data_IF_937972138952
#
_entry.id   IF_937972138952
#
_cell.length_a   1.000
_cell.length_b   1.000
_cell.length_c   1.000
_cell.angle_alpha   90.00
_cell.angle_beta   90.00
_cell.angle_gamma   90.00
#
_symmetry.space_group_name_H-M   'P 1'
#
loop_
_entity.id
_entity.type
_entity.pdbx_description
1 polymer ?
#
# COMPACT_ATOMS: atom_id res chain seq x y z
N UNK A 1 9.10 -17.73 -25.77
CA UNK A 1 9.88 -16.31 -25.56
C UNK A 1 10.14 -16.31 -24.22
N UNK A 2 11.82 -16.26 -24.05
CA UNK A 2 11.87 -15.50 -22.50
C UNK A 2 10.78 -14.57 -22.00
N UNK A 3 10.81 -15.16 -20.77
CA UNK A 3 10.33 -13.88 -19.84
C UNK A 3 10.83 -13.21 -19.23
N UNK A 4 10.45 -11.67 -19.67
CA UNK A 4 11.30 -10.36 -18.96
C UNK A 4 11.16 -10.27 -17.57
N UNK A 5 12.34 -9.85 -17.16
CA UNK A 5 12.62 -9.49 -15.67
C UNK A 5 12.81 -8.33 -15.50
N UNK A 6 12.80 -7.66 -14.90
CA UNK A 6 13.47 -6.42 -14.00
C UNK A 6 14.77 -6.40 -14.80
N UNK A 7 14.70 -4.69 -15.78
CA UNK A 7 16.44 -4.27 -16.29
C UNK A 7 16.73 -5.46 -16.70
N UNK A 8 16.11 -6.05 -17.84
CA UNK A 8 16.49 -7.32 -18.58
C UNK A 8 16.90 -6.29 -20.14
N UNK A 9 16.28 -5.47 -19.98
CA UNK A 9 16.87 -4.55 -21.78
C UNK A 9 18.21 -3.91 -21.52
N UNK A 10 18.67 -3.95 -19.83
CA UNK A 10 20.03 -3.28 -19.73
C UNK A 10 21.07 -4.17 -20.54
N UNK A 11 21.94 -3.63 -21.14
CA UNK A 11 23.60 -4.52 -21.33
C UNK A 11 24.36 -4.21 -20.72
N UNK A 12 24.95 -4.78 -19.98
CA UNK A 12 26.37 -4.96 -18.81
C UNK A 12 25.97 -4.43 -17.28
N UNK A 13 27.07 -4.14 -16.60
CA UNK A 13 26.72 -3.63 -14.99
C UNK A 13 26.37 -2.19 -15.45
N UNK A 14 25.53 -2.21 -15.22
CA UNK A 14 25.04 -0.30 -15.61
C UNK A 14 24.79 -0.04 -13.75
N UNK A 15 25.22 -0.72 -13.11
CA UNK A 15 25.53 -0.63 -11.44
C UNK A 15 23.88 -1.27 -11.03
N UNK A 16 23.40 -2.37 -11.03
CA UNK A 16 22.37 -3.23 -10.73
C UNK A 16 22.83 -4.34 -9.59
N UNK A 17 21.94 -4.30 -8.80
CA UNK A 17 22.94 -5.05 -7.34
C UNK A 17 23.50 -5.99 -7.72
N UNK A 18 24.32 -5.74 -7.39
CA UNK A 18 25.47 -7.57 -7.17
C UNK A 18 25.27 -8.39 -6.10
N UNK A 19 24.15 -7.75 -4.76
CA UNK A 19 23.42 -9.10 -3.89
C UNK A 19 22.84 -9.51 -4.19
N UNK A 20 22.65 -10.99 -3.66
CA UNK A 20 21.42 -11.72 -4.77
C UNK A 20 19.93 -11.29 -4.29
N UNK A 21 18.53 -11.29 -5.19
CA UNK A 21 17.30 -10.54 -4.45
C UNK A 21 16.69 -12.03 -4.04
N UNK A 22 15.93 -11.32 -3.64
CA UNK A 22 14.63 -12.84 -2.90
C UNK A 22 14.04 -12.68 -3.92
N UNK A 23 13.36 -14.35 -3.76
CA UNK A 23 13.04 -15.38 -4.91
C UNK A 23 11.26 -14.34 -4.97
N UNK A 24 10.55 -14.34 -5.32
CA UNK A 24 9.25 -13.83 -5.74
C UNK A 24 8.12 -15.54 -5.80
N UNK A 25 8.71 -16.14 -4.74
CA UNK A 25 7.85 -17.51 -4.27
C UNK A 25 8.66 -18.31 -3.23
N UNK A 26 7.89 -18.85 -2.52
CA UNK A 26 8.17 -19.74 -1.45
C UNK A 26 9.44 -18.97 -0.36
N UNK A 27 9.70 -17.58 -0.31
CA UNK A 27 10.58 -17.48 0.66
C UNK A 27 10.04 -17.84 2.08
N UNK A 28 8.95 -18.22 2.12
CA UNK A 28 8.35 -18.29 3.86
C UNK A 28 7.47 -19.89 3.61
N UNK A 29 7.06 -20.80 4.38
CA UNK A 29 6.03 -21.74 4.05
C UNK A 29 4.76 -21.24 3.76
N UNK A 30 4.02 -21.95 2.98
CA UNK A 30 2.73 -21.44 2.47
C UNK A 30 1.73 -21.49 3.93
N UNK A 31 0.57 -20.29 3.70
CA UNK A 31 0.02 -20.26 4.70
C UNK A 31 -1.15 -21.48 4.26
N UNK A 32 -1.79 -22.14 5.14
CA UNK A 32 -2.27 -23.57 5.31
C UNK A 32 -3.84 -22.90 5.30
N UNK A 33 -3.83 -22.18 6.21
CA UNK A 33 -5.38 -21.93 6.56
C UNK A 33 -6.09 -22.42 7.97
N UNK A 34 -5.64 -24.47 7.38
CA UNK A 34 -7.00 -25.19 7.79
C UNK A 34 -8.05 -25.42 6.75
N UNK A 35 -8.12 -24.55 5.56
CA UNK A 35 -9.53 -24.24 4.71
C UNK A 35 -9.54 -25.42 4.05
N UNK A 36 -11.05 -25.75 4.03
CA UNK A 36 -11.35 -27.00 3.07
C UNK A 36 -11.03 -26.78 1.46
N UNK A 37 -11.22 -28.04 0.56
CA UNK A 37 -11.07 -27.67 -0.55
C UNK A 37 -12.00 -26.76 -1.48
N UNK A 38 -13.55 -26.53 -0.93
CA UNK A 38 -14.67 -26.29 -1.53
C UNK A 38 -14.10 -24.98 -0.88
N UNK A 39 -13.84 -24.76 -0.01
CA UNK A 39 -13.49 -22.94 0.39
C UNK A 39 -12.22 -22.36 -0.52
N UNK A 40 -11.16 -22.79 -0.48
CA UNK A 40 -10.36 -22.60 -1.45
C UNK A 40 -11.06 -22.39 -2.77
N UNK A 41 -11.58 -23.34 -3.39
CA UNK A 41 -11.90 -23.32 -4.99
C UNK A 41 -12.95 -22.10 -5.17
N UNK A 42 -13.78 -21.95 -4.08
CA UNK A 42 -14.82 -20.67 -4.19
C UNK A 42 -14.16 -18.94 -3.83
N UNK A 43 -12.82 -19.55 -3.10
CA UNK A 43 -11.71 -18.07 -2.87
C UNK A 43 -11.43 -18.04 -4.03
N UNK A 44 -10.33 -18.54 -4.99
CA UNK A 44 -9.59 -19.09 -6.14
C UNK A 44 -10.95 -18.05 -7.31
N UNK A 45 -11.84 -18.45 -7.25
CA UNK A 45 -12.81 -18.01 -8.49
C UNK A 45 -13.49 -17.14 -7.82
N UNK A 46 -13.77 -16.50 -6.58
CA UNK A 46 -13.82 -14.88 -6.60
C UNK A 46 -13.06 -14.39 -6.84
N UNK A 47 -11.52 -14.31 -7.13
CA UNK A 47 -10.18 -13.92 -7.00
C UNK A 47 -10.14 -13.42 -8.52
N UNK A 48 -10.32 -14.30 -9.18
CA UNK A 48 -10.04 -14.60 -10.73
C UNK A 48 -11.36 -14.22 -11.43
N UNK A 49 -12.69 -14.08 -11.18
CA UNK A 49 -13.95 -13.59 -11.47
C UNK A 49 -14.07 -11.75 -11.25
N UNK A 50 -13.41 -11.39 -10.24
CA UNK A 50 -13.89 -9.94 -9.62
C UNK A 50 -12.67 -9.00 -10.03
N UNK A 51 -12.39 -7.90 -10.03
CA UNK A 51 -11.22 -6.87 -10.01
C UNK A 51 -10.51 -6.57 -8.91
N UNK A 52 -9.61 -7.62 -8.76
CA UNK A 52 -9.04 -7.40 -7.22
C UNK A 52 -7.75 -6.52 -7.39
N UNK A 53 -7.83 -5.28 -5.85
CA UNK A 53 -7.18 -4.31 -5.91
C UNK A 53 -6.80 -4.38 -4.40
N UNK A 54 -5.12 -4.80 -4.33
CA UNK A 54 -4.82 -4.02 -3.50
C UNK A 54 -4.50 -2.29 -3.48
N UNK A 55 -4.90 -2.03 -1.97
CA UNK A 55 -4.81 -0.67 -1.97
C UNK A 55 -3.28 -0.29 -1.69
N UNK A 56 -2.74 -1.15 -1.38
CA UNK A 56 -1.09 -0.57 -0.44
C UNK A 56 -0.58 -1.47 -0.73
N UNK A 57 0.74 -1.71 -1.38
CA UNK A 57 2.08 -2.79 -1.54
C UNK A 57 3.13 -1.92 -1.91
N UNK A 58 4.73 -2.94 -1.82
CA UNK A 58 5.58 -2.01 -2.24
C UNK A 58 6.22 -3.84 -3.16
N UNK A 59 5.53 -3.68 -4.33
CA UNK A 59 5.49 -4.88 -5.76
C UNK A 59 6.97 -5.18 -6.19
N UNK A 60 8.14 -4.88 -4.95
CA UNK A 60 9.71 -4.52 -5.31
C UNK A 60 10.43 -5.84 -4.56
N UNK A 61 11.23 -6.14 -5.33
CA UNK A 61 12.29 -7.40 -4.98
C UNK A 61 13.76 -6.65 -4.36
N UNK A 62 13.27 -7.25 -2.95
CA UNK A 62 14.69 -6.34 -1.99
C UNK A 62 15.52 -7.65 -2.35
N UNK A 63 17.01 -6.87 -1.63
CA UNK A 63 17.74 -8.41 -1.41
C UNK A 63 17.86 -9.22 -0.36
N UNK A 64 18.55 -10.39 -0.37
CA UNK A 64 17.92 -11.45 0.16
C UNK A 64 18.69 -11.12 1.91
N UNK A 65 19.62 -10.29 2.07
CA UNK A 65 19.98 -9.50 2.89
C UNK A 65 19.68 -8.00 3.39
N UNK A 66 18.34 -7.83 4.33
CA UNK A 66 18.15 -6.68 3.94
C UNK A 66 18.78 -5.54 4.80
N UNK A 67 19.92 -5.77 4.76
CA UNK A 67 21.43 -4.93 5.99
C UNK A 67 21.25 -3.94 4.03
N UNK A 68 21.91 -4.46 3.34
CA UNK A 68 22.26 -4.25 1.80
C UNK A 68 21.38 -3.46 0.46
N UNK A 69 19.76 -3.15 1.57
CA UNK A 69 18.63 -2.42 0.74
C UNK A 69 19.14 -0.69 1.35
N UNK A 70 19.72 -0.02 1.70
CA UNK A 70 20.33 1.11 1.44
C UNK A 70 21.29 1.33 0.40
N UNK A 71 21.64 0.03 -0.02
CA UNK A 71 22.97 0.57 -1.06
C UNK A 71 22.59 0.26 -2.17
N UNK A 72 21.45 -0.81 -1.73
CA UNK A 72 20.48 -1.28 -3.71
C UNK A 72 19.54 0.19 -3.77
N UNK A 73 18.91 1.03 -2.77
CA UNK A 73 18.20 2.35 -3.25
C UNK A 73 19.16 3.01 -3.93
N UNK A 74 20.51 3.04 -3.74
CA UNK A 74 20.90 4.10 -4.37
C UNK A 74 21.68 3.66 -5.93
N UNK A 75 21.07 2.81 -6.49
CA UNK A 75 21.26 2.18 -7.62
C UNK A 75 19.96 2.93 -8.83
N UNK A 76 18.84 3.72 -7.98
CA UNK A 76 18.06 3.61 -8.31
C UNK A 76 16.79 2.56 -8.86
N UNK A 77 17.52 1.39 -8.75
CA UNK A 77 17.20 0.46 -9.76
C UNK A 77 16.34 -0.74 -9.15
N UNK A 78 15.18 -0.37 -8.21
CA UNK A 78 14.31 -1.67 -7.67
C UNK A 78 13.63 -2.37 -8.69
N UNK A 79 13.90 -3.53 -8.51
CA UNK A 79 13.45 -4.62 -9.50
C UNK A 79 11.84 -4.95 -8.90
N UNK A 80 11.13 -4.99 -9.83
CA UNK A 80 9.47 -5.30 -9.67
C UNK A 80 9.55 -6.64 -9.83
N UNK A 81 8.92 -7.77 -8.82
CA UNK A 81 8.80 -9.35 -8.81
C UNK A 81 7.25 -9.37 -9.94
N UNK A 82 7.76 -9.03 -11.30
CA UNK A 82 6.62 -9.44 -12.13
C UNK A 82 6.44 -11.23 -12.23
N UNK A 83 7.36 -11.79 -11.91
CA UNK A 83 6.44 -13.54 -11.76
C UNK A 83 5.76 -13.44 -10.82
N UNK A 84 5.89 -13.23 -9.73
CA UNK A 84 4.91 -13.10 -8.46
C UNK A 84 3.75 -12.54 -8.45
N UNK A 85 3.55 -10.78 -9.31
CA UNK A 85 2.53 -10.30 -9.11
C UNK A 85 1.87 -11.19 -10.27
N UNK A 86 2.25 -11.59 -11.31
CA UNK A 86 1.10 -12.31 -12.26
C UNK A 86 0.53 -13.51 -11.97
N UNK A 87 1.62 -14.08 -10.81
CA UNK A 87 0.88 -15.50 -9.58
C UNK A 87 -0.48 -15.09 -8.60
N UNK A 88 -0.36 -13.84 -8.43
CA UNK A 88 -1.14 -12.94 -7.21
C UNK A 88 -2.42 -13.55 -7.20
N UNK A 89 -3.11 -13.05 -8.77
CA UNK A 89 -4.51 -13.09 -8.21
C UNK A 89 -5.11 -11.83 -8.75
N UNK A 90 -4.20 -10.71 -8.01
CA UNK A 90 -4.27 -9.56 -7.75
C UNK A 90 -4.60 -8.53 -9.83
N UNK A 91 -5.79 -7.77 -9.80
CA UNK A 91 -5.74 -7.15 -11.35
C UNK A 91 -5.29 -6.01 -11.23
N UNK A 92 -4.62 -5.14 -10.25
CA UNK A 92 -4.27 -3.93 -9.08
C UNK A 92 -3.41 -4.02 -8.39
N UNK A 93 -2.50 -3.22 -8.80
CA UNK A 93 -1.46 -2.89 -6.75
C UNK A 93 -1.20 -1.01 -7.26
N UNK A 94 -1.73 -0.75 -5.70
CA UNK A 94 -1.13 0.32 -5.73
C UNK A 94 0.42 0.57 -5.26
N UNK A 95 0.92 0.25 -5.86
CA UNK A 95 2.44 0.73 -6.02
C UNK A 95 3.43 1.96 -5.41
N UNK A 96 3.73 1.98 -4.19
CA UNK A 96 4.37 2.99 -3.69
C UNK A 96 5.38 3.43 -3.58
N UNK A 97 6.22 2.55 -4.47
CA UNK A 97 7.36 2.54 -4.85
C UNK A 97 8.89 2.75 -3.58
N UNK A 98 9.75 2.83 -4.02
CA UNK A 98 10.58 3.20 -2.58
C UNK A 98 10.44 3.89 -0.97
N UNK A 99 9.54 4.39 -1.49
CA UNK A 99 8.57 5.70 -0.79
C UNK A 99 9.86 6.02 0.60
N UNK A 100 9.36 5.73 1.74
CA UNK A 100 10.45 6.03 3.01
C UNK A 100 11.50 5.62 2.87
N UNK A 101 11.99 4.72 2.03
CA UNK A 101 13.15 4.38 1.97
C UNK A 101 14.03 4.86 0.42
N UNK A 102 13.30 6.20 -0.25
CA UNK A 102 13.74 6.27 -1.54
C UNK A 102 15.15 7.40 -1.30
N UNK A 103 16.33 7.03 -0.89
CA UNK A 103 17.35 7.63 -0.74
C UNK A 103 18.49 7.12 -2.21
N UNK A 104 18.13 7.70 -2.94
CA UNK A 104 18.89 7.66 -4.09
C UNK A 104 20.65 8.40 -4.36
N UNK A 105 19.64 9.87 -3.98
CA UNK A 105 21.06 10.77 -4.12
C UNK A 105 20.97 11.20 -2.66
N UNK A 106 20.21 11.10 -1.83
CA UNK A 106 20.09 11.83 -0.33
C UNK A 106 20.38 10.65 0.36
N UNK A 107 20.13 11.10 2.19
CA UNK A 107 20.07 10.45 3.39
C UNK A 107 18.99 10.46 3.94
N UNK A 108 18.66 11.41 3.29
CA UNK A 108 16.71 11.23 4.01
C UNK A 108 15.58 11.44 2.91
N UNK A 109 14.37 10.35 2.74
CA UNK A 109 13.66 9.97 2.19
C UNK A 109 12.86 10.86 1.31
N UNK A 110 12.13 11.05 0.53
CA UNK A 110 11.17 12.41 0.20
C UNK A 110 11.42 13.30 -0.38
N UNK A 111 13.42 13.08 -0.53
CA UNK A 111 13.44 14.54 -1.93
C UNK A 111 12.81 14.43 -3.16
N UNK A 112 12.95 15.42 -3.75
CA UNK A 112 12.19 15.68 -4.95
C UNK A 112 12.38 14.79 -5.97
N UNK A 113 14.11 15.08 -6.59
CA UNK A 113 15.16 14.57 -6.97
C UNK A 113 14.74 12.49 -6.89
N UNK A 114 15.01 12.67 -5.78
CA UNK A 114 14.37 10.95 -5.64
C UNK A 114 13.51 10.18 -6.13
N UNK A 115 12.38 10.57 -5.36
CA UNK A 115 10.88 10.46 -5.67
C UNK A 115 11.05 10.43 -7.53
N UNK A 116 11.23 11.83 -8.30
CA UNK A 116 11.30 11.82 -9.47
C UNK A 116 12.48 10.98 -10.37
N UNK A 117 13.51 10.44 -9.71
CA UNK A 117 14.12 9.43 -10.09
C UNK A 117 13.70 7.99 -10.22
N UNK A 118 13.16 7.57 -8.86
CA UNK A 118 12.41 6.49 -8.64
C UNK A 118 11.07 5.86 -9.55
N UNK A 119 10.69 7.22 -9.61
CA UNK A 119 9.09 7.27 -10.89
C UNK A 119 9.79 6.64 -12.17
N UNK A 120 10.77 7.53 -12.63
CA UNK A 120 11.15 7.97 -14.20
C UNK A 120 11.60 6.08 -14.04
N UNK A 121 12.96 5.55 -13.69
CA UNK A 121 13.51 4.14 -13.67
C UNK A 121 11.90 3.21 -13.84
N UNK A 122 11.60 3.05 -12.68
CA UNK A 122 10.26 1.94 -12.77
C UNK A 122 9.76 2.24 -14.09
N UNK A 123 9.13 3.69 -14.29
CA UNK A 123 8.68 3.80 -15.84
C UNK A 123 9.27 2.72 -16.96
N UNK A 124 10.67 3.31 -16.92
CA UNK A 124 11.48 3.24 -17.68
C UNK A 124 11.55 1.36 -18.10
N UNK A 125 11.19 0.84 -16.78
CA UNK A 125 11.69 -0.60 -16.48
C UNK A 125 9.81 -1.36 -17.19
N UNK A 126 9.39 -0.98 -16.66
CA UNK A 126 7.62 -1.29 -17.38
C UNK A 126 7.86 -1.05 -18.57
N UNK A 127 8.17 -0.33 -19.32
CA UNK A 127 8.00 0.30 -20.76
C UNK A 127 8.57 -1.26 -21.49
N UNK A 128 9.50 -1.90 -21.13
CA UNK A 128 9.61 -3.20 -21.86
C UNK A 128 8.84 -4.63 -21.36
N UNK A 129 7.76 -4.76 -20.25
CA UNK A 129 6.65 -5.51 -20.11
C UNK A 129 5.53 -5.65 -20.74
N UNK A 130 5.12 -6.41 -20.93
CA UNK A 130 3.60 -6.63 -21.54
C UNK A 130 2.78 -7.09 -20.70
N UNK A 131 2.78 -7.65 -19.91
CA UNK A 131 1.52 -8.29 -18.56
C UNK A 131 1.50 -7.71 -17.72
N UNK A 132 2.30 -7.14 -16.71
CA UNK A 132 2.25 -6.36 -16.16
C UNK A 132 2.38 -4.41 -16.65
N UNK A 133 1.28 -3.35 -16.00
CA UNK A 133 1.17 -2.64 -17.19
C UNK A 133 0.98 -1.30 -15.93
N UNK A 134 1.13 0.10 -16.32
CA UNK A 134 0.83 1.14 -15.69
C UNK A 134 -0.57 1.32 -16.04
N UNK A 135 -1.15 1.54 -14.66
CA UNK A 135 -2.70 2.26 -14.82
C UNK A 135 -2.42 3.84 -14.37
N UNK A 136 -3.64 4.32 -14.78
CA UNK A 136 -3.96 5.84 -14.55
C UNK A 136 -5.38 6.57 -14.80
N UNK A 137 -5.96 5.45 -15.32
CA UNK A 137 -7.73 5.70 -14.96
C UNK A 137 -8.65 4.34 -14.89
N UNK A 138 -9.81 4.73 -14.34
CA UNK A 138 -10.62 3.42 -14.55
C UNK A 138 -10.82 2.36 -15.12
N UNK A 139 -10.86 3.01 -16.37
CA UNK A 139 -10.86 2.77 -18.08
C UNK A 139 -9.63 1.27 -17.88
N UNK A 140 -8.51 1.95 -17.88
CA UNK A 140 -7.70 1.01 -17.85
C UNK A 140 -7.24 -0.29 -16.84
N UNK A 141 -8.00 0.27 -15.35
CA UNK A 141 -8.02 -1.12 -14.58
C UNK A 141 -9.10 -2.29 -14.87
N UNK A 142 -10.34 -1.69 -16.09
CA UNK A 142 -10.80 -2.98 -16.63
C UNK A 142 -10.34 -3.41 -17.67
N UNK A 143 -9.57 -2.53 -18.44
CA UNK A 143 -8.72 -2.98 -19.50
C UNK A 143 -7.38 -4.37 -18.89
N UNK A 144 -7.21 -3.65 -18.13
CA UNK A 144 -5.94 -4.64 -17.12
C UNK A 144 -6.83 -6.03 -16.97
N UNK A 145 -7.99 -6.03 -16.44
CA UNK A 145 -8.84 -7.34 -15.99
C UNK A 145 -9.30 -7.81 -17.74
N UNK A 146 -9.65 -6.98 -18.12
CA UNK A 146 -9.79 -8.25 -19.59
C UNK A 146 -8.97 -8.41 -20.14
N UNK A 147 -8.04 -8.66 -19.82
CA UNK A 147 -6.49 -8.77 -20.89
C UNK A 147 -6.01 -9.44 -19.83
N UNK A 148 -5.85 -10.13 -18.88
CA UNK A 148 -5.81 -11.06 -17.71
C UNK A 148 -3.92 -10.45 -17.23
N UNK A 149 -3.60 -9.00 -17.35
CA UNK A 149 -2.68 -8.51 -16.95
C UNK A 149 -2.76 -7.52 -15.45
N UNK A 150 -1.92 -7.72 -14.90
CA UNK A 150 -1.67 -7.17 -13.76
C UNK A 150 -1.15 -5.40 -13.81
N UNK A 151 -2.11 -4.72 -13.13
CA UNK A 151 -1.92 -3.28 -13.35
C UNK A 151 -1.17 -2.07 -11.67
N UNK A 152 -0.42 -1.69 -12.34
CA UNK A 152 0.63 -0.63 -11.45
C UNK A 152 -0.22 0.63 -11.27
N UNK A 153 -0.64 1.16 -9.97
CA UNK A 153 -1.47 2.25 -9.91
C UNK A 153 -0.22 3.23 -9.01
N UNK A 154 0.92 4.35 -9.42
CA UNK A 154 1.85 4.68 -8.87
C UNK A 154 1.31 5.60 -7.74
N UNK A 155 1.60 5.30 -6.39
CA UNK A 155 1.15 6.00 -5.25
C UNK A 155 2.33 6.75 -4.13
N UNK A 156 2.62 7.57 -3.63
CA UNK A 156 3.21 7.97 -2.59
C UNK A 156 2.92 8.22 -1.37
N UNK A 157 3.61 7.44 0.19
CA UNK A 157 2.47 7.72 1.39
C UNK A 157 2.88 9.11 1.74
N UNK A 158 3.68 9.89 0.87
CA UNK A 158 3.97 11.65 1.66
C UNK A 158 3.99 12.51 0.28
N UNK A 159 3.41 13.32 0.79
CA UNK A 159 3.38 14.46 0.09
C UNK A 159 4.67 15.78 0.22
N UNK A 160 5.58 15.05 0.98
CA UNK A 160 6.64 15.79 1.42
C UNK A 160 7.51 16.32 0.32
N UNK A 161 7.74 15.98 -0.60
CA UNK A 161 8.50 16.08 -2.06
C UNK A 161 7.59 17.60 -2.68
N UNK A 162 6.36 17.77 -2.72
CA UNK A 162 5.71 19.06 -2.61
C UNK A 162 6.17 20.39 -2.40
N UNK A 163 6.88 20.24 -0.64
CA UNK A 163 7.38 21.02 -0.10
C UNK A 163 6.10 22.30 0.09
N UNK A 164 6.82 23.26 -0.45
CA UNK A 164 5.66 24.79 -0.75
C UNK A 164 4.79 25.16 -1.68
N UNK A 165 5.36 24.15 -2.27
CA UNK A 165 5.02 24.14 -4.25
C UNK A 165 3.75 23.46 -4.70
N UNK A 166 2.56 24.09 -4.70
CA UNK A 166 1.38 22.90 -5.50
C UNK A 166 1.83 22.58 -6.67
N UNK A 167 2.44 23.23 -7.47
CA UNK A 167 2.21 23.12 -8.94
C UNK A 167 2.99 21.53 -8.93
N UNK A 168 3.82 21.31 -7.74
CA UNK A 168 4.48 20.20 -8.03
C UNK A 168 3.42 19.23 -7.82
N UNK A 169 2.08 19.00 -7.28
CA UNK A 169 1.31 17.97 -7.53
C UNK A 169 0.99 17.64 -8.89
N UNK A 170 0.63 18.53 -9.44
CA UNK A 170 0.60 18.95 -11.24
C UNK A 170 1.24 18.16 -11.83
N UNK A 171 2.72 18.36 -11.60
CA UNK A 171 4.08 17.42 -12.13
C UNK A 171 4.18 15.72 -11.79
N UNK A 172 3.77 15.76 -10.42
CA UNK A 172 3.66 14.61 -10.07
C UNK A 172 2.39 13.60 -10.97
N UNK A 173 1.38 14.21 -11.29
CA UNK A 173 0.24 13.79 -11.64
C UNK A 173 0.41 13.32 -13.15
N UNK A 174 1.46 14.60 -13.55
CA UNK A 174 1.31 14.21 -15.27
C UNK A 174 2.82 13.12 -15.20
N UNK A 175 3.11 12.85 -14.50
CA UNK A 175 4.42 12.09 -14.47
C UNK A 175 3.68 10.15 -14.03
N UNK A 176 2.50 10.45 -13.33
CA UNK A 176 1.73 8.90 -13.16
C UNK A 176 0.87 8.86 -12.14
N UNK A 177 1.29 9.98 -10.83
CA UNK A 177 0.85 9.15 -10.07
C UNK A 177 -0.59 9.53 -9.76
N UNK A 178 -0.94 8.78 -9.08
CA UNK A 178 -2.68 8.68 -8.75
C UNK A 178 -3.27 8.99 -7.64
N UNK A 179 -2.31 8.80 -6.71
CA UNK A 179 -2.34 8.46 -5.12
C UNK A 179 -1.54 9.24 -4.48
N UNK A 180 -1.78 10.18 -3.49
CA UNK A 180 -0.88 10.82 -2.32
C UNK A 180 -0.78 10.49 -0.69
N UNK A 181 -0.35 10.58 0.11
CA UNK A 181 -0.25 10.29 1.48
C UNK A 181 -0.06 12.49 1.81
N UNK A 182 -1.31 12.58 2.95
CA UNK A 182 -0.90 14.17 3.41
C UNK A 182 0.47 14.28 4.04
N UNK A 183 1.04 13.28 4.55
CA UNK A 183 2.08 13.03 5.63
C UNK A 183 2.46 11.79 5.70
N UNK A 184 3.58 11.33 6.31
CA UNK A 184 3.67 9.93 6.37
C UNK A 184 4.23 10.23 8.28
N UNK A 185 5.13 9.69 8.66
CA UNK A 185 5.87 9.55 10.20
C UNK A 185 6.03 11.33 10.78
N UNK A 186 6.71 11.97 9.49
CA UNK A 186 7.07 13.20 9.72
C UNK A 186 5.64 14.48 9.55
N UNK A 187 5.87 15.83 9.88
CA UNK A 187 4.94 16.59 9.66
C UNK A 187 5.67 16.82 8.55
N UNK A 188 5.18 17.36 7.30
CA UNK A 188 5.41 18.45 6.22
C UNK A 188 4.71 19.64 6.23
N UNK A 189 4.72 20.73 5.28
CA UNK A 189 3.85 21.80 5.11
C UNK A 189 2.39 22.05 5.07
N UNK A 190 1.74 20.35 4.46
CA UNK A 190 0.31 19.98 4.31
C UNK A 190 -0.18 19.79 5.87
N UNK A 191 0.31 19.35 6.56
CA UNK A 191 -0.04 18.23 8.38
C UNK A 191 0.93 17.87 9.19
N UNK A 192 0.55 17.53 10.35
CA UNK A 192 0.90 16.46 11.45
C UNK A 192 0.94 15.16 10.90
N UNK A 193 2.08 14.29 10.87
CA UNK A 193 2.50 13.10 10.89
C UNK A 193 2.39 12.20 11.99
N UNK A 194 2.22 10.95 12.02
CA UNK A 194 1.72 10.10 13.38
C UNK A 194 2.69 10.12 14.07
N UNK A 195 4.09 10.94 14.29
CA UNK A 195 4.76 10.52 15.19
C UNK A 195 4.91 11.59 15.49
N UNK A 196 4.01 12.87 15.22
CA UNK A 196 4.76 14.27 15.78
C UNK A 196 4.10 14.59 17.14
N UNK A 197 4.68 15.36 17.98
CA UNK A 197 4.73 15.19 19.54
C UNK A 197 3.28 16.04 19.42
N UNK A 198 2.73 16.99 18.76
CA UNK A 198 1.68 17.69 18.90
C UNK A 198 0.96 17.56 17.33
N UNK A 199 0.04 17.02 17.46
CA UNK A 199 -1.47 17.26 16.49
C UNK A 199 -2.26 18.31 16.42
N UNK A 200 -1.09 18.74 15.30
CA UNK A 200 -2.09 20.64 14.88
C UNK A 200 -2.65 20.58 13.50
N UNK A 201 -3.12 19.08 13.49
CA UNK A 201 -4.11 18.91 12.54
C UNK A 201 -3.79 19.26 10.43
N UNK A 202 -4.52 19.75 9.99
CA UNK A 202 -4.58 19.76 8.55
C UNK A 202 -4.40 21.44 8.18
N UNK A 203 -2.78 22.21 7.82
CA UNK A 203 -2.43 22.99 7.41
C UNK A 203 -3.52 24.10 6.48
N UNK A 204 -3.32 25.48 6.22
CA UNK A 204 -4.17 26.52 5.28
C UNK A 204 -3.18 25.50 3.75
N UNK A 205 -2.37 25.32 3.63
CA UNK A 205 -1.48 25.04 2.57
C UNK A 205 -2.43 23.74 2.57
N UNK A 206 -2.39 22.91 3.29
CA UNK A 206 -2.72 21.37 3.24
C UNK A 206 -4.12 21.68 2.72
N UNK A 207 -4.81 22.31 3.39
CA UNK A 207 -6.79 22.69 2.32
C UNK A 207 -6.05 22.84 1.58
N UNK A 208 -4.83 23.56 0.90
CA UNK A 208 -5.13 24.38 -0.77
C UNK A 208 -4.87 23.07 -1.76
N UNK A 209 -3.76 22.26 -0.83
CA UNK A 209 -3.64 20.91 -1.87
C UNK A 209 -4.19 20.11 -1.98
N UNK A 210 -5.24 19.87 -0.52
CA UNK A 210 -6.23 19.05 -1.21
C UNK A 210 -7.32 19.10 -1.97
N UNK A 211 -8.06 21.01 -2.32
CA UNK A 211 -8.48 21.20 -2.92
C UNK A 211 -8.11 21.33 -4.49
N UNK A 212 -6.32 20.98 -4.57
CA UNK A 212 -5.96 20.73 -6.01
C UNK A 212 -5.95 19.05 -5.91
N UNK A 213 -5.70 18.28 -5.03
CA UNK A 213 -5.60 16.93 -5.71
C UNK A 213 -6.83 16.45 -6.39
N UNK A 214 -8.08 17.16 -5.68
CA UNK A 214 -9.10 16.83 -5.84
C UNK A 214 -9.42 17.73 -7.16
N UNK A 215 -9.23 18.56 -7.71
CA UNK A 215 -9.14 18.95 -8.97
C UNK A 215 -8.15 18.46 -10.14
N UNK A 216 -6.89 17.57 -9.71
CA UNK A 216 -6.82 16.94 -10.55
C UNK A 216 -7.18 15.49 -10.60
N UNK A 217 -7.81 15.16 -10.00
CA UNK A 217 -8.45 13.28 -9.60
C UNK A 217 -7.52 12.93 -9.26
N UNK A 218 -6.75 12.98 -7.96
CA UNK A 218 -5.46 12.39 -7.23
C UNK A 218 -6.11 11.95 -5.84
N UNK A 219 -5.95 10.67 -5.67
CA UNK A 219 -6.82 10.16 -4.96
C UNK A 219 -5.83 10.57 -3.19
N UNK A 220 -6.38 11.29 -1.81
CA UNK A 220 -5.61 11.59 -1.12
C UNK A 220 -5.81 10.23 0.02
N UNK A 221 -4.27 10.30 0.52
CA UNK A 221 -4.39 8.91 1.62
C UNK A 221 -3.98 9.52 2.97
N UNK A 222 -4.18 9.02 3.76
CA UNK A 222 -4.20 9.69 5.53
C UNK A 222 -3.66 8.59 6.03
N UNK A 223 -2.95 7.69 5.88
CA UNK A 223 -2.78 6.35 6.19
C UNK A 223 -1.79 6.61 7.81
N UNK A 224 -0.74 7.92 7.41
CA UNK A 224 0.29 7.63 7.97
C UNK A 224 0.28 9.29 8.50
N UNK A 225 -1.03 10.10 8.75
CA UNK A 225 -1.11 11.19 9.32
C UNK A 225 -1.96 10.97 10.69
N UNK A 226 -1.59 12.21 11.53
CA UNK A 226 -1.83 12.12 12.81
C UNK A 226 -3.92 12.25 12.61
N UNK A 227 -4.50 11.97 13.78
CA UNK A 227 -5.52 12.17 13.66
C UNK A 227 -6.68 13.24 13.39
N UNK A 228 -6.07 14.39 13.74
CA UNK A 228 -6.69 15.34 13.50
C UNK A 228 -6.60 15.76 11.89
N UNK A 229 -5.12 15.44 11.73
CA UNK A 229 -4.94 16.03 10.07
C UNK A 229 -6.13 14.96 9.44
N UNK A 230 -6.16 13.67 9.76
CA UNK A 230 -6.97 13.04 9.19
C UNK A 230 -8.80 12.81 8.44
N UNK A 231 -8.94 13.64 10.20
CA UNK A 231 -10.18 14.04 10.06
C UNK A 231 -10.56 15.55 9.16
N UNK A 232 -9.29 16.81 9.23
CA UNK A 232 -9.38 17.38 8.96
C UNK A 232 -9.79 17.62 6.92
N UNK A 233 -8.61 16.25 6.98
CA UNK A 233 -8.57 16.22 5.66
C UNK A 233 -9.92 15.60 4.81
N UNK A 234 -10.81 14.74 5.31
CA UNK A 234 -11.68 13.85 5.37
C UNK A 234 -12.86 15.33 5.03
N UNK A 235 -12.95 16.15 5.79
CA UNK A 235 -13.86 17.29 6.24
C UNK A 235 -13.27 17.83 4.84
N UNK A 236 -12.01 18.85 4.58
CA UNK A 236 -11.77 19.18 3.37
C UNK A 236 -12.06 18.81 2.01
N UNK A 237 -12.10 17.48 1.92
CA UNK A 237 -12.06 16.54 0.06
C UNK A 237 -13.83 16.89 -0.14
N UNK A 238 -13.81 16.87 -1.33
CA UNK A 238 -14.95 16.91 -2.09
C UNK A 238 -14.89 15.71 -2.78
N UNK A 239 -14.29 14.36 -3.08
CA UNK A 239 -14.38 13.53 -3.40
C UNK A 239 -13.84 12.18 -2.25
N UNK A 240 -14.10 11.01 -2.37
CA UNK A 240 -13.88 10.03 -1.40
C UNK A 240 -12.39 10.16 -1.06
N UNK A 241 -11.48 9.86 -0.16
CA UNK A 241 -10.49 10.05 0.59
C UNK A 241 -9.84 8.38 1.13
N UNK A 242 -9.08 8.34 1.16
CA UNK A 242 -8.44 6.75 1.19
C UNK A 242 -7.56 6.93 2.79
N UNK A 243 -7.76 5.96 3.73
CA UNK A 243 -6.90 5.06 4.61
C UNK A 243 -6.50 4.31 3.88
N UNK A 244 -5.11 4.03 2.95
CA UNK A 244 -4.69 3.33 1.74
C UNK A 244 -4.55 1.80 2.82
N UNK A 245 -4.04 1.69 3.92
CA UNK A 245 -3.40 0.66 4.96
C UNK A 245 -3.36 1.07 5.68
N UNK A 246 -4.11 0.83 7.23
CA UNK A 246 -3.80 0.65 8.39
C UNK A 246 -5.24 -0.69 9.60
N UNK A 247 -5.26 -0.04 10.86
CA UNK A 247 -6.22 -1.07 11.65
C UNK A 247 -6.88 -0.36 12.36
N UNK A 248 -7.68 -0.52 12.97
CA UNK A 248 -8.57 0.18 14.51
C UNK A 248 -7.93 -0.07 15.56
N UNK A 249 -7.61 1.13 16.29
CA UNK A 249 -6.71 1.06 17.49
C UNK A 249 -7.81 0.99 19.02
N UNK A 250 -9.08 0.77 18.36
CA UNK A 250 -9.60 0.07 19.28
C UNK A 250 -9.51 -0.77 19.74
N UNK A 251 -8.86 -2.11 18.59
CA UNK A 251 -7.85 -3.67 18.75
C UNK A 251 -6.55 -3.52 19.67
N UNK A 252 -5.71 -2.42 19.36
CA UNK A 252 -4.59 -2.48 19.18
C UNK A 252 -4.24 -0.94 19.82
N UNK A 253 -4.19 -0.09 20.97
CA UNK A 253 -3.77 1.06 20.95
C UNK A 253 -2.26 1.57 20.45
N UNK A 254 -2.23 1.82 19.12
CA UNK A 254 -0.48 2.45 18.80
C UNK A 254 -0.50 3.60 17.82
N UNK A 255 0.45 4.60 17.91
CA UNK A 255 0.16 5.41 16.72
C UNK A 255 -0.28 5.45 15.21
N UNK A 256 0.39 3.87 15.10
CA UNK A 256 0.02 3.65 14.15
C UNK A 256 -1.41 3.10 12.93
N UNK A 257 -1.69 3.23 14.01
CA UNK A 257 -3.43 2.54 14.12
C UNK A 257 -4.23 3.70 13.88
N UNK A 258 -5.91 3.79 13.38
CA UNK A 258 -6.54 4.53 13.47
C UNK A 258 -8.04 4.28 14.44
N UNK A 259 -8.17 5.68 15.10
CA UNK A 259 -9.00 6.03 15.74
C UNK A 259 -10.37 5.72 15.27
N UNK A 260 -11.47 5.43 16.03
CA UNK A 260 -12.65 5.13 15.28
C UNK A 260 -13.43 6.85 14.68
N UNK A 261 -12.83 8.03 15.13
CA UNK A 261 -13.10 8.68 14.89
C UNK A 261 -12.71 9.46 13.31
N UNK A 262 -11.15 9.24 13.10
CA UNK A 262 -10.78 9.36 11.42
C UNK A 262 -11.12 8.24 10.56
N UNK A 263 -11.96 6.68 11.42
CA UNK A 263 -12.50 5.50 10.32
C UNK A 263 -13.82 6.03 9.83
N UNK A 264 -14.80 6.86 11.27
CA UNK A 264 -15.83 7.45 10.47
C UNK A 264 -15.81 8.85 9.88
N UNK A 265 -14.44 9.75 10.13
CA UNK A 265 -14.84 10.88 9.17
C UNK A 265 -14.87 10.17 7.77
N UNK A 266 -13.39 8.92 7.26
CA UNK A 266 -13.21 8.83 5.96
C UNK A 266 -14.44 8.19 5.25
N UNK A 267 -15.07 7.22 6.30
CA UNK A 267 -16.23 6.37 5.42
C UNK A 267 -17.22 7.40 5.39
N UNK A 268 -17.53 8.68 6.79
CA UNK A 268 -18.57 9.88 6.36
C UNK A 268 -18.80 10.35 5.00
N UNK A 269 -17.31 10.50 3.84
CA UNK A 269 -17.03 11.55 3.25
C UNK A 269 -17.09 10.20 1.40
N UNK A 270 -17.03 8.79 1.83
CA UNK A 270 -17.39 7.64 0.89
C UNK A 270 -16.39 6.92 0.79
N UNK A 271 -15.27 7.47 1.70
CA UNK A 271 -13.34 6.59 1.54
C UNK A 271 -13.95 5.26 1.86
N UNK A 272 -12.40 4.94 1.58
CA UNK A 272 -12.13 3.20 2.13
C UNK A 272 -11.02 3.46 2.77
N UNK A 273 -11.47 2.07 3.56
CA UNK A 273 -10.06 1.80 3.97
C UNK A 273 -9.46 0.78 4.34
N UNK A 274 -8.14 0.54 3.66
CA UNK A 274 -7.58 -0.46 3.75
C UNK A 274 -6.56 -1.40 5.12
N UNK A 275 -7.12 -2.27 5.22
CA UNK A 275 -6.09 -3.27 6.29
C UNK A 275 -5.15 -3.25 5.88
N UNK A 276 -4.30 -3.27 6.92
CA UNK A 276 -2.93 -3.33 6.90
C UNK A 276 -2.33 -4.97 7.46
N UNK A 277 -1.37 -5.43 6.86
CA UNK A 277 -0.77 -5.73 8.02
C UNK A 277 1.00 -5.77 7.71
N UNK A 278 1.38 -4.59 7.78
CA UNK A 278 2.89 -4.09 8.57
C UNK A 278 3.16 -4.55 9.62
N UNK A 279 4.49 -5.75 9.54
CA UNK A 279 4.77 -6.72 10.71
C UNK A 279 4.96 -5.68 12.03
N UNK A 280 4.06 -6.44 13.13
CA UNK A 280 4.34 -5.77 14.28
C UNK A 280 2.91 -4.63 14.53
N UNK A 281 1.74 -4.41 13.69
CA UNK A 281 1.65 -3.31 13.72
C UNK A 281 -0.23 -3.78 13.94
N UNK A 282 -0.79 -4.48 13.03
CA UNK A 282 -2.51 -4.97 13.02
C UNK A 282 -2.47 -6.06 13.89
N UNK A 283 -2.21 -6.41 15.30
CA UNK A 283 -2.33 -6.83 16.55
C UNK A 283 -3.81 -6.61 16.71
N UNK A 284 -4.01 -8.04 17.57
CA UNK A 284 -5.54 -7.53 18.35
C UNK A 284 -5.29 -8.33 19.65
N UNK A 285 -5.75 -7.86 20.77
CA UNK A 285 -6.26 -8.77 21.96
C UNK A 285 -6.46 -10.58 21.86
N UNK A 286 -7.24 -10.73 20.91
CA UNK A 286 -7.43 -11.71 20.48
C UNK A 286 -6.35 -12.95 19.76
N UNK A 287 -5.76 -12.15 19.00
CA UNK A 287 -4.49 -12.90 18.80
C UNK A 287 -3.72 -11.71 18.39
N UNK A 288 -2.74 -11.79 19.56
CA UNK A 288 -1.60 -11.09 20.03
C UNK A 288 -0.33 -11.51 18.69
N UNK A 289 -0.41 -12.65 18.09
CA UNK A 289 0.34 -13.27 17.56
C UNK A 289 0.08 -12.99 15.78
N UNK A 290 1.00 -11.63 15.28
CA UNK A 290 0.59 -11.28 14.12
C UNK A 290 0.63 -12.17 13.12
N UNK A 291 -0.81 -12.16 12.47
CA UNK A 291 -0.91 -13.03 11.32
C UNK A 291 -1.85 -12.56 10.98
N UNK A 292 -2.25 -13.37 9.34
CA UNK A 292 -3.73 -13.15 8.78
C UNK A 292 -4.61 -13.16 9.72
N UNK A 293 -5.41 -13.63 10.98
CA UNK A 293 -5.92 -13.65 11.85
C UNK A 293 -6.34 -12.35 12.53
N UNK A 294 -5.05 -11.91 13.01
CA UNK A 294 -5.48 -10.40 13.40
C UNK A 294 -5.46 -9.58 12.55
N UNK A 295 -5.03 -9.41 11.78
CA UNK A 295 -5.72 -8.59 10.42
C UNK A 295 -7.36 -8.43 10.18
N UNK A 296 -8.38 -10.49 9.99
CA UNK A 296 -9.31 -10.25 9.69
C UNK A 296 -10.22 -9.58 10.91
N UNK A 297 -9.19 -9.74 12.34
CA UNK A 297 -10.18 -9.31 13.21
C UNK A 297 -10.11 -7.56 13.00
N UNK A 298 -9.60 -6.76 13.12
CA UNK A 298 -9.44 -5.36 12.38
C UNK A 298 -10.48 -5.03 11.16
N UNK A 299 -10.17 -5.87 10.50
CA UNK A 299 -11.29 -5.94 9.37
C UNK A 299 -13.04 -6.19 9.76
N UNK A 300 -13.03 -6.82 10.82
CA UNK A 300 -14.46 -7.41 11.16
C UNK A 300 -15.01 -6.45 11.77
N UNK A 301 -13.87 -5.89 12.96
CA UNK A 301 -14.33 -4.51 13.64
C UNK A 301 -14.83 -3.04 12.57
N UNK A 302 -13.65 -3.22 11.78
CA UNK A 302 -13.90 -1.79 10.82
C UNK A 302 -14.91 -1.87 9.80
N UNK A 303 -15.14 -2.80 9.80
CA UNK A 303 -16.55 -3.26 8.61
C UNK A 303 -17.82 -3.42 9.99
N UNK A 304 -17.49 -3.45 10.99
CA UNK A 304 -18.87 -3.32 12.09
C UNK A 304 -19.62 -1.77 11.87
N UNK A 305 -18.24 -1.24 11.90
CA UNK A 305 -17.84 0.39 12.94
C UNK A 305 -18.70 1.09 11.09
N UNK A 306 -17.91 0.59 10.11
CA UNK A 306 -18.44 2.13 9.01
C UNK A 306 -18.80 1.02 7.97
N UNK A 307 -19.21 0.00 8.56
CA UNK A 307 -19.91 -0.55 6.85
C UNK A 307 -18.94 -1.20 6.06
N UNK A 308 -19.86 -2.45 5.18
CA UNK A 308 -18.74 -3.05 4.16
C UNK A 308 -18.44 -2.85 3.07
N UNK A 309 -18.83 -1.45 2.52
CA UNK A 309 -18.85 -0.92 1.67
C UNK A 309 -17.88 0.15 1.83
N UNK A 310 -17.15 0.38 3.00
CA UNK A 310 -15.86 1.23 3.25
C UNK A 310 -14.52 0.30 3.67
N UNK A 311 -14.51 -0.74 3.51
CA UNK A 311 -13.72 -1.25 4.02
C UNK A 311 -12.84 -2.03 2.78
N UNK A 312 -11.43 -2.61 3.00
CA UNK A 312 -10.94 -3.27 1.38
C UNK A 312 -9.33 -3.68 2.42
N UNK A 313 -8.08 -4.23 1.65
CA UNK A 313 -7.15 -4.67 2.51
C UNK A 313 -6.17 -3.68 1.31
N UNK A 314 -4.89 -3.16 1.92
CA UNK A 314 -3.84 -2.63 1.03
C UNK A 314 -2.94 -3.41 2.27
N UNK A 315 -2.58 -4.76 2.16
CA UNK A 315 -1.79 -4.94 3.12
C UNK A 315 -0.24 -4.52 3.97
N UNK A 316 0.56 -3.56 2.60
CA UNK A 316 1.77 -3.20 3.12
C UNK A 316 2.87 -4.52 2.81
N UNK A 317 2.66 -5.01 1.57
CA UNK A 317 3.38 -6.11 1.41
C UNK A 317 4.25 -6.26 0.68
N UNK A 318 5.75 -6.76 0.51
CA UNK A 318 6.47 -6.52 -0.33
C UNK A 318 7.73 -7.94 -0.89
N UNK A 319 8.05 -8.12 -1.41
CA UNK A 319 9.04 -9.21 -1.57
C UNK A 319 10.75 -9.28 -0.95
N UNK A 320 10.69 -9.47 0.20
CA UNK A 320 11.74 -9.89 0.94
C UNK A 320 11.46 -9.88 2.49
N UNK A 321 12.49 -10.01 3.22
CA UNK A 321 12.09 -9.99 5.09
C UNK A 321 11.60 -8.47 5.28
N UNK A 322 10.47 -8.46 5.63
CA UNK A 322 9.52 -6.87 5.74
C UNK A 322 10.19 -6.61 6.79
N UNK A 323 10.28 -7.38 8.10
CA UNK A 323 10.89 -7.47 9.30
C UNK A 323 12.13 -7.29 9.84
N UNK A 324 13.35 -7.46 8.90
CA UNK A 324 14.26 -7.20 8.48
C UNK A 324 14.41 -5.55 8.05
N UNK A 325 13.43 -5.22 7.09
CA UNK A 325 13.60 -3.50 6.68
C UNK A 325 13.05 -2.70 7.38
N UNK A 326 12.18 -3.03 8.32
CA UNK A 326 11.97 -2.13 9.65
C UNK A 326 12.83 -1.99 10.35
N UNK A 327 13.94 -2.96 10.36
CA UNK A 327 15.30 -2.92 11.53
C UNK A 327 15.74 -2.40 11.16
N UNK A 328 16.48 -2.47 9.43
CA UNK A 328 17.58 -2.01 8.74
C UNK A 328 17.18 -0.12 8.74
N UNK A 329 15.78 0.01 8.59
CA UNK A 329 15.43 1.48 8.27
C UNK A 329 14.81 2.17 9.95
N UNK A 330 14.68 1.48 10.87
CA UNK A 330 14.12 1.49 12.26
C UNK A 330 13.73 3.24 12.56
N UNK A 331 15.55 4.09 12.08
CA UNK A 331 15.21 5.30 12.11
C UNK A 331 14.56 6.18 11.74
N UNK A 332 13.94 5.43 10.59
CA UNK A 332 13.46 6.55 9.03
C UNK A 332 11.64 6.37 9.04
N UNK A 333 11.24 5.39 9.41
CA UNK A 333 10.11 4.33 9.36
C UNK A 333 9.08 4.67 10.72
N UNK A 334 9.87 5.58 11.22
CA UNK A 334 8.59 5.85 12.61
C UNK A 334 8.78 4.80 13.57
N UNK A 335 9.48 3.81 13.87
CA UNK A 335 9.32 2.72 14.78
C UNK A 335 9.72 3.28 15.95
N UNK A 336 10.77 4.45 16.12
CA UNK A 336 11.20 4.62 17.27
C UNK A 336 10.63 5.62 18.46
N UNK A 337 9.22 5.99 18.14
CA UNK A 337 8.01 6.02 19.12
C UNK A 337 6.87 5.24 19.54
N UNK A 338 7.11 3.64 18.60
CA UNK A 338 5.88 2.64 19.40
C UNK A 338 6.20 2.74 21.05
N UNK A 339 5.44 2.64 21.92
CA UNK A 339 4.99 2.77 22.87
C UNK A 339 4.43 1.33 22.65
N UNK A 340 5.71 0.21 22.55
CA UNK A 340 5.21 -0.89 22.17
C UNK A 340 3.97 -1.60 23.43
N UNK A 341 2.89 -2.28 23.26
CA UNK A 341 2.50 -2.95 24.47
C UNK A 341 3.06 -4.63 24.02
N UNK A 342 3.29 -5.03 25.07
CA UNK A 342 4.16 -6.10 24.97
C UNK A 342 3.36 -7.27 24.20
N UNK A 343 3.95 -7.97 22.95
CA UNK A 343 3.70 -8.58 22.05
C UNK A 343 5.05 -9.78 21.86
N UNK A 344 4.30 -11.53 21.48
CA UNK A 344 5.05 -11.95 20.50
C UNK A 344 5.78 -11.16 19.10
N UNK A 345 6.88 -11.46 19.28
CA UNK A 345 7.79 -10.86 17.80
C UNK A 345 7.65 -11.94 16.55
N UNK A 346 6.99 -11.90 15.82
CA UNK A 346 6.89 -12.49 14.21
C UNK A 346 8.17 -12.53 13.38
N UNK A 347 8.81 -13.64 12.73
CA UNK A 347 9.68 -13.49 11.88
C UNK A 347 9.18 -12.58 10.03
N UNK A 348 8.08 -12.89 9.89
CA UNK A 348 6.67 -12.58 8.62
C UNK A 348 5.84 -12.54 9.51
N UNK A 349 4.51 -12.16 8.64
CA UNK A 349 2.85 -11.73 8.93
C UNK A 349 2.55 -13.27 8.32
N UNK A 350 2.42 -14.25 9.21
CA UNK A 350 1.89 -15.29 8.51
C UNK A 350 0.17 -15.14 7.85
N UNK A 351 0.64 -15.65 6.31
CA UNK A 351 -0.61 -15.64 5.39
C UNK A 351 -0.51 -14.58 4.71
N UNK A 352 0.28 -13.15 4.88
CA UNK A 352 0.23 -12.18 4.31
C UNK A 352 1.48 -11.29 4.06
N UNK A 353 2.79 -12.16 3.70
CA UNK A 353 3.72 -11.91 3.58
C UNK A 353 4.19 -11.13 2.40
N UNK A 354 3.92 -11.26 1.34
CA UNK A 354 4.00 -10.89 0.23
C UNK A 354 2.65 -10.63 -1.29
N UNK A 355 2.91 -9.79 -1.62
CA UNK A 355 1.44 -10.04 -2.85
C UNK A 355 1.34 -10.76 -3.50
N UNK A 356 2.15 -11.94 -3.81
CA UNK A 356 2.06 -13.34 -4.12
C UNK A 356 0.64 -13.80 -4.07
N UNK A 357 0.56 -14.17 -2.25
CA UNK A 357 -0.07 -15.22 -1.58
C UNK A 357 -0.81 -14.60 -0.74
N UNK A 358 -0.98 -13.11 -0.62
CA UNK A 358 -2.14 -11.97 0.53
C UNK A 358 -3.36 -12.59 -0.30
N UNK A 359 -3.72 -11.76 -1.55
CA UNK A 359 -5.48 -11.97 -1.54
C UNK A 359 -5.94 -12.94 -2.12
N UNK A 360 -5.39 -14.04 -1.95
CA UNK A 360 -5.78 -16.01 -2.32
C UNK A 360 -6.03 -16.34 -0.56
N UNK A 361 -5.26 -15.94 0.38
CA UNK A 361 -5.42 -16.14 1.66
C UNK A 361 -6.84 -14.72 2.12
N UNK A 362 -6.45 -13.67 1.71
CA UNK A 362 -7.39 -12.73 1.96
C UNK A 362 -8.96 -13.78 1.71
N UNK A 363 -9.16 -13.75 0.49
CA UNK A 363 -10.33 -14.02 0.12
C UNK A 363 -11.09 -15.26 0.46
N UNK A 364 -9.89 -16.67 0.89
CA UNK A 364 -10.22 -17.86 1.27
C UNK A 364 -10.91 -17.58 3.23
N UNK A 365 -10.25 -16.40 3.72
CA UNK A 365 -11.03 -16.22 5.02
C UNK A 365 -11.88 -15.69 5.25
N UNK A 366 -12.46 -14.71 4.00
CA UNK A 366 -13.60 -13.69 4.14
C UNK A 366 -14.67 -15.55 3.21
N UNK A 367 -14.56 -15.93 2.75
CA UNK A 367 -15.39 -17.20 2.44
C UNK A 367 -15.47 -18.59 3.59
N UNK A 368 -14.32 -18.61 4.62
CA UNK A 368 -14.36 -19.20 5.61
C UNK A 368 -15.08 -18.64 6.93
N UNK A 369 -14.92 -17.39 6.75
CA UNK A 369 -16.00 -16.46 7.66
C UNK A 369 -17.52 -16.56 7.08
N UNK A 370 -17.90 -17.07 6.30
CA UNK A 370 -19.13 -17.00 5.37
C UNK A 370 -19.78 -15.30 5.10
N UNK A 371 -18.54 -14.69 4.40
CA UNK A 371 -19.13 -13.30 3.99
C UNK A 371 -19.77 -13.76 2.48
N UNK A 372 -20.67 -13.42 1.93
CA UNK A 372 -21.25 -13.15 0.94
C UNK A 372 -20.16 -13.41 -0.51
N UNK A 373 -20.86 -13.49 -1.89
CA UNK A 373 -19.64 -13.14 -2.67
C UNK A 373 -19.97 -11.73 -3.25
N UNK A 374 -21.00 -11.25 -3.33
CA UNK A 374 -21.22 -9.13 -3.24
C UNK A 374 -20.56 -9.19 -2.33
N UNK A 375 -20.70 -9.04 -1.03
CA UNK A 375 -19.59 -8.67 -0.29
C UNK A 375 -18.12 -8.95 -0.24
N UNK A 376 -17.59 -10.09 -0.53
CA UNK A 376 -16.30 -10.36 -1.03
C UNK A 376 -16.09 -9.33 -2.50
N UNK A 377 -16.63 -9.80 -2.88
CA UNK A 377 -16.37 -8.43 -4.10
C UNK A 377 -16.01 -7.20 -4.25
N UNK A 378 -17.15 -6.92 -3.06
CA UNK A 378 -17.01 -5.38 -2.81
C UNK A 378 -15.54 -4.88 -2.42
N UNK A 379 -15.17 -5.77 -1.31
CA UNK A 379 -14.20 -5.96 -0.20
C UNK A 379 -12.68 -6.30 -0.85
N UNK A 380 -12.63 -6.51 -2.25
CA UNK A 380 -11.47 -7.70 -2.91
C UNK A 380 -11.34 -6.20 -3.61
N UNK A 381 -11.90 -5.47 -4.68
CA UNK A 381 -11.90 -4.12 -4.67
C UNK A 381 -12.82 -3.37 -5.44
N UNK A 382 -14.30 -3.91 -5.09
CA UNK A 382 -15.60 -2.66 -5.67
C UNK A 382 -15.91 -1.74 -5.01
N UNK A 383 -15.41 -1.71 -3.53
CA UNK A 383 -15.19 -0.86 -2.95
C UNK A 383 -14.14 0.67 -3.34
N UNK A 384 -12.66 0.29 -3.58
CA UNK A 384 -11.80 0.80 -3.73
C UNK A 384 -12.33 1.08 -5.68
N UNK A 385 -12.76 0.88 -6.41
CA UNK A 385 -12.65 1.22 -7.68
C UNK A 385 -14.03 2.29 -7.68
N UNK A 386 -15.21 2.17 -6.75
CA UNK A 386 -16.49 2.67 -6.97
C UNK A 386 -15.55 4.14 -6.40
N UNK A 387 -14.68 4.38 -5.51
CA UNK A 387 -14.60 5.61 -4.52
C UNK A 387 -13.68 6.00 -5.83
N UNK A 388 -12.78 5.40 -6.24
CA UNK A 388 -11.74 5.86 -7.63
C UNK A 388 -12.28 6.45 -9.05
N UNK A 389 -13.66 5.88 -9.05
CA UNK A 389 -14.67 6.47 -10.26
C UNK A 389 -15.39 8.03 -9.72
N UNK A 390 -14.94 8.23 -8.53
CA UNK A 390 -15.58 9.82 -7.85
C UNK A 390 -14.35 10.49 -8.23
N UNK A 391 -12.93 10.25 -7.72
CA UNK A 391 -11.77 10.47 -7.33
C UNK A 391 -11.16 11.22 -8.29
N UNK A 392 -11.11 9.93 -9.83
CA UNK A 392 -9.76 9.91 -10.77
C UNK A 392 -10.81 10.75 -11.72
N UNK A 393 -10.02 11.60 -12.81
CA UNK A 393 -11.13 12.08 -14.06
C UNK A 393 -10.67 11.39 -15.02
N UNK A 394 -11.90 11.06 -16.14
CA UNK A 394 -12.49 10.21 -16.46
C UNK A 394 -11.33 9.56 -17.88
#
# INVERSE_FOLDING_TARGET
MTVYRSYDYLDGDLGLPRDPLTPEFDRVPAWSGGHSPDVVARAERLLHDTIAISLHDHPVRFPDDMANTPAYNRTGRQHTAFEGLRASGLTVVFDNMMDGTAMVTGNTPWQWEDVVTDLGMRQADLAHQSDVVVIRTVAEIHAAHAADHVGLVFGLEAATPVGNDLDRLDILYGLGIRQIGIAYSESNGLGAGLSEAHDFGLTDFGRAAIRRMNQLGLAVDVSHSSDQTGIDSAEASTVPIFITHAGARALWDIPRLKSDDVLRAVAAGGGVIGMSAAPHTTISHAHTTHSILSVMDHFEYTAELVGIDHVAFGPDTLYGDHVGLHTTFSGLLGKAAATAQDHPRVAYVDGLENPTESFHNIAAELVARGYSDADIEKVLGGNVLRALGDIWVA
#
